data_IF_239035920606
#
_entry.id   IF_239035920606
#
_cell.length_a   1.000
_cell.length_b   1.000
_cell.length_c   1.000
_cell.angle_alpha   90.00
_cell.angle_beta   90.00
_cell.angle_gamma   90.00
#
_symmetry.space_group_name_H-M   'P 1'
#
loop_
_entity.id
_entity.type
_entity.pdbx_description
1 polymer ?
#
# COMPACT_ATOMS: atom_id res chain seq x y z
N UNK A 1 -29.52 -27.56 25.94
CA UNK A 1 -28.50 -26.99 25.09
C UNK A 1 -28.27 -25.92 24.47
N UNK A 2 -27.49 -25.89 23.82
CA UNK A 2 -27.06 -24.63 22.92
C UNK A 2 -28.67 -24.59 21.82
N UNK A 3 -29.00 -23.85 21.26
CA UNK A 3 -29.93 -23.84 20.22
C UNK A 3 -29.33 -23.69 18.49
N UNK A 4 -27.90 -24.17 18.37
CA UNK A 4 -27.36 -24.04 17.39
C UNK A 4 -26.21 -24.93 17.47
N UNK A 5 -25.55 -25.34 16.17
CA UNK A 5 -24.26 -26.26 16.49
C UNK A 5 -23.20 -25.14 16.24
N UNK A 6 -21.92 -25.88 15.97
CA UNK A 6 -20.40 -25.38 15.54
C UNK A 6 -20.60 -25.04 14.25
N UNK A 7 -21.30 -25.86 13.14
CA UNK A 7 -21.71 -25.62 11.88
C UNK A 7 -22.07 -24.07 11.93
N UNK A 8 -22.92 -23.91 12.40
CA UNK A 8 -23.98 -22.37 12.58
C UNK A 8 -23.03 -21.37 13.23
N UNK A 9 -21.89 -21.83 14.03
CA UNK A 9 -20.93 -20.96 14.51
C UNK A 9 -19.88 -20.81 13.34
N UNK A 10 -19.38 -21.21 12.29
CA UNK A 10 -18.88 -21.64 11.26
C UNK A 10 -19.20 -20.59 10.41
N UNK A 11 -20.61 -20.66 9.97
CA UNK A 11 -21.17 -20.08 8.62
C UNK A 11 -21.89 -19.00 9.17
N UNK A 12 -21.55 -18.52 10.19
CA UNK A 12 -21.93 -16.85 10.64
C UNK A 12 -21.03 -16.48 10.56
N UNK A 13 -19.67 -17.43 10.86
CA UNK A 13 -18.25 -16.51 10.90
C UNK A 13 -17.79 -16.26 9.56
N UNK A 14 -18.70 -17.37 8.37
CA UNK A 14 -17.89 -16.73 7.56
C UNK A 14 -18.62 -15.83 6.60
N UNK A 15 -19.79 -15.84 7.05
CA UNK A 15 -20.84 -15.09 6.74
C UNK A 15 -20.36 -13.34 6.96
N UNK A 16 -19.79 -13.15 8.41
CA UNK A 16 -20.34 -12.15 8.62
C UNK A 16 -18.54 -11.26 8.80
N UNK A 17 -17.14 -12.36 9.33
CA UNK A 17 -15.84 -11.99 9.46
C UNK A 17 -15.62 -11.72 10.70
N UNK A 18 -16.91 -11.87 11.71
CA UNK A 18 -16.40 -11.82 12.68
C UNK A 18 -15.58 -12.88 13.53
N UNK A 19 -15.27 -12.17 14.52
CA UNK A 19 -14.32 -13.15 15.99
C UNK A 19 -15.12 -14.23 16.32
N UNK A 20 -14.68 -15.82 16.24
CA UNK A 20 -15.48 -17.17 16.07
C UNK A 20 -15.80 -16.57 17.78
N UNK A 21 -15.26 -16.48 19.16
CA UNK A 21 -16.13 -15.79 20.45
C UNK A 21 -17.06 -14.91 20.05
N UNK A 22 -17.21 -13.93 19.41
CA UNK A 22 -18.16 -12.68 19.24
C UNK A 22 -19.47 -13.39 18.41
N UNK A 23 -19.13 -13.79 17.45
CA UNK A 23 -20.13 -14.82 16.85
C UNK A 23 -20.76 -15.87 17.26
N UNK A 24 -20.06 -16.89 18.68
CA UNK A 24 -20.48 -17.40 19.42
C UNK A 24 -21.83 -16.78 21.04
N UNK A 25 -20.72 -15.02 21.26
CA UNK A 25 -21.46 -15.14 22.48
C UNK A 25 -22.77 -14.54 21.56
N UNK A 26 -23.06 -13.76 20.41
CA UNK A 26 -24.08 -13.56 19.71
C UNK A 26 -25.10 -14.43 19.57
N UNK A 27 -24.99 -15.47 18.81
CA UNK A 27 -25.84 -16.86 18.89
C UNK A 27 -26.47 -17.33 20.13
N UNK A 28 -25.40 -17.10 21.38
CA UNK A 28 -26.27 -17.17 22.46
C UNK A 28 -27.14 -16.27 23.08
N UNK A 29 -26.69 -15.12 22.84
CA UNK A 29 -27.94 -13.94 22.86
C UNK A 29 -28.97 -13.93 22.40
N UNK A 30 -29.07 -14.48 20.84
CA UNK A 30 -29.97 -14.44 20.07
C UNK A 30 -31.06 -15.97 19.69
N UNK A 31 -30.51 -16.81 21.22
CA UNK A 31 -31.06 -17.94 21.42
C UNK A 31 -31.12 -18.89 19.86
N UNK A 32 -29.76 -18.74 19.46
CA UNK A 32 -29.80 -19.47 17.71
C UNK A 32 -30.19 -18.32 16.41
N UNK A 33 -31.12 -17.43 16.62
CA UNK A 33 -31.22 -16.70 15.61
C UNK A 33 -29.69 -15.57 14.83
N UNK A 34 -29.69 -16.50 13.84
CA UNK A 34 -28.50 -15.71 13.23
C UNK A 34 -28.45 -14.75 12.73
N UNK A 35 -29.76 -14.19 12.18
CA UNK A 35 -29.94 -12.66 11.68
C UNK A 35 -30.13 -11.68 12.74
N UNK A 36 -30.59 -11.91 14.07
CA UNK A 36 -30.54 -11.45 15.09
C UNK A 36 -29.26 -11.22 16.09
N UNK A 37 -28.56 -12.55 15.61
CA UNK A 37 -26.75 -12.34 16.21
C UNK A 37 -26.42 -11.43 15.43
N UNK A 38 -26.31 -11.42 13.99
CA UNK A 38 -25.97 -10.27 12.97
C UNK A 38 -25.87 -8.93 14.09
N UNK A 39 -27.12 -8.26 14.21
CA UNK A 39 -27.45 -7.66 14.79
C UNK A 39 -26.77 -6.99 16.15
N UNK A 40 -27.11 -8.33 16.74
CA UNK A 40 -26.36 -7.95 18.19
C UNK A 40 -24.39 -7.96 17.82
N UNK A 41 -24.03 -8.28 17.35
CA UNK A 41 -22.34 -8.35 16.61
C UNK A 41 -22.50 -7.32 16.47
N UNK A 42 -23.29 -6.27 15.06
CA UNK A 42 -23.04 -5.07 14.43
C UNK A 42 -22.75 -3.77 15.89
N UNK A 43 -23.98 -4.03 16.30
CA UNK A 43 -24.75 -3.44 17.77
C UNK A 43 -23.14 -3.13 18.80
N UNK A 44 -23.00 -4.28 19.26
CA UNK A 44 -21.25 -4.89 20.11
C UNK A 44 -20.22 -4.15 19.34
N UNK A 45 -19.92 -4.15 17.83
CA UNK A 45 -18.92 -3.45 17.59
C UNK A 45 -18.86 -2.18 17.24
N UNK A 46 -19.98 -1.52 17.35
CA UNK A 46 -19.87 -0.12 17.13
C UNK A 46 -19.76 0.48 18.68
N UNK A 47 -20.08 0.17 19.61
CA UNK A 47 -20.19 0.18 21.04
C UNK A 47 -18.91 0.12 21.52
N UNK A 48 -17.74 -0.97 20.59
CA UNK A 48 -16.83 -1.21 21.05
C UNK A 48 -15.60 -0.30 20.16
N UNK A 49 -16.01 0.08 19.10
CA UNK A 49 -15.15 0.98 18.07
C UNK A 49 -14.46 2.11 18.72
N UNK A 50 -15.00 3.04 19.42
CA UNK A 50 -14.27 4.36 20.12
C UNK A 50 -13.22 3.70 20.79
N UNK A 51 -13.43 2.48 21.54
CA UNK A 51 -12.44 1.88 22.41
C UNK A 51 -11.21 1.27 22.06
N UNK A 52 -11.18 1.10 20.36
CA UNK A 52 -9.97 0.75 19.44
C UNK A 52 -9.48 1.42 18.96
N UNK A 53 -9.67 2.71 18.76
CA UNK A 53 -9.17 4.28 18.20
C UNK A 53 -7.68 4.50 18.39
N UNK A 54 -7.03 3.83 19.54
CA UNK A 54 -5.61 3.62 19.76
C UNK A 54 -5.40 2.22 19.68
N UNK A 55 -5.80 1.24 18.79
CA UNK A 55 -5.00 0.42 18.69
C UNK A 55 -4.28 0.38 17.27
N UNK A 56 -3.14 -0.45 17.26
CA UNK A 56 -2.04 -0.44 15.80
C UNK A 56 -3.30 -0.83 14.92
N UNK A 57 -2.95 -0.58 13.64
CA UNK A 57 -3.40 -1.17 12.57
C UNK A 57 -2.40 -1.33 11.47
N UNK A 58 -1.19 -2.43 11.93
CA UNK A 58 0.16 -2.35 11.22
C UNK A 58 0.10 -3.68 9.73
N UNK A 59 -1.49 -4.29 9.42
CA UNK A 59 -1.86 -5.46 8.82
C UNK A 59 -2.66 -4.70 7.87
N UNK A 60 -2.97 -5.29 6.86
CA UNK A 60 -4.26 -4.92 5.65
C UNK A 60 -3.85 -5.23 4.56
N UNK A 61 -4.03 -4.15 3.38
CA UNK A 61 -3.87 -4.47 1.86
C UNK A 61 -3.40 -3.52 1.44
N UNK A 62 -2.83 -3.59 0.21
CA UNK A 62 -2.98 -2.20 -0.72
C UNK A 62 -3.57 -2.90 -2.43
N UNK A 63 -4.51 -2.11 -2.92
CA UNK A 63 -5.60 -2.35 -3.78
C UNK A 63 -5.19 -1.12 -5.01
N UNK A 64 -5.21 -1.39 -6.24
CA UNK A 64 -4.86 -0.40 -7.07
C UNK A 64 -5.45 -0.98 -8.45
N UNK A 65 -5.85 0.57 -9.24
CA UNK A 65 -6.45 0.34 -10.33
C UNK A 65 -6.20 1.49 -11.42
N UNK A 66 -6.04 0.95 -12.80
CA UNK A 66 -5.51 2.11 -13.82
C UNK A 66 -7.21 1.80 -14.72
N UNK A 67 -6.95 2.82 -15.09
CA UNK A 67 -8.24 3.51 -16.18
C UNK A 67 -7.83 4.55 -16.72
N UNK A 68 -7.70 4.07 -18.67
CA UNK A 68 -7.39 5.58 -19.39
C UNK A 68 -6.18 6.48 -19.09
N UNK A 69 -5.31 5.73 -18.63
CA UNK A 69 -3.57 6.37 -18.20
C UNK A 69 -3.64 7.14 -16.54
N UNK A 70 -4.76 7.01 -16.06
CA UNK A 70 -5.08 7.08 -14.52
C UNK A 70 -4.90 6.18 -13.51
N UNK A 71 -3.92 5.56 -12.61
CA UNK A 71 -3.80 4.95 -11.92
C UNK A 71 -4.47 5.40 -10.29
N UNK A 72 -4.84 4.47 -9.71
CA UNK A 72 -5.37 5.14 -8.16
C UNK A 72 -5.41 3.93 -7.38
N UNK A 73 -4.72 4.42 -6.47
CA UNK A 73 -4.43 2.80 -5.10
C UNK A 73 -4.25 3.68 -3.99
N UNK A 74 -4.78 2.35 -2.97
CA UNK A 74 -5.57 2.59 -1.47
C UNK A 74 -4.32 1.87 -0.59
N UNK A 75 -4.19 2.35 0.81
CA UNK A 75 -3.61 0.87 1.57
C UNK A 75 -5.00 1.04 2.64
N UNK A 76 -5.56 -0.23 2.99
CA UNK A 76 -6.57 -0.29 4.43
C UNK A 76 -5.45 -1.33 4.35
N UNK A 77 -5.82 -0.94 6.25
CA UNK A 77 -5.44 -1.60 7.84
C UNK A 77 -6.17 -2.05 8.26
N UNK A 78 -5.93 -2.41 9.38
CA UNK A 78 -6.49 -3.72 10.05
C UNK A 78 -5.48 -4.04 11.19
N UNK A 79 -6.03 -4.71 12.36
CA UNK A 79 -5.06 -5.09 13.47
C UNK A 79 -4.20 -6.13 13.12
N UNK A 80 -4.98 -7.24 12.66
CA UNK A 80 -4.41 -8.32 11.96
C UNK A 80 -4.40 -9.20 10.92
N UNK A 81 -3.79 -10.11 10.32
CA UNK A 81 -3.68 -10.48 9.44
C UNK A 81 -4.08 -11.53 9.19
N UNK A 82 -5.34 -12.12 10.16
CA UNK A 82 -6.54 -13.46 9.84
C UNK A 82 -7.14 -12.15 9.29
N UNK A 83 -7.95 -11.21 9.84
CA UNK A 83 -8.91 -9.90 9.13
C UNK A 83 -8.53 -9.63 7.91
N UNK A 84 -7.02 -9.22 7.36
CA UNK A 84 -6.57 -8.92 6.73
C UNK A 84 -6.86 -9.61 4.87
N UNK A 85 -7.11 -11.16 5.59
CA UNK A 85 -7.26 -12.34 4.40
C UNK A 85 -8.57 -12.44 4.25
N UNK A 86 -9.47 -11.97 5.12
CA UNK A 86 -11.20 -12.50 4.76
C UNK A 86 -11.41 -11.40 3.83
N UNK A 87 -12.44 -12.50 3.28
CA UNK A 87 -13.67 -11.63 2.43
C UNK A 87 -14.28 -10.57 2.27
N UNK A 88 -14.35 -10.18 3.58
CA UNK A 88 -14.96 -9.08 4.00
C UNK A 88 -14.32 -7.89 4.28
N UNK A 89 -12.97 -8.05 4.57
CA UNK A 89 -12.15 -7.23 4.46
C UNK A 89 -11.81 -6.46 3.07
N UNK A 90 -11.32 -7.76 2.22
CA UNK A 90 -10.82 -7.64 0.85
C UNK A 90 -12.13 -6.59 0.18
N UNK A 91 -13.64 -7.15 0.12
CA UNK A 91 -14.26 -6.35 0.03
C UNK A 91 -14.55 -5.12 0.25
N UNK A 92 -14.26 -4.89 1.28
CA UNK A 92 -14.42 -3.26 1.72
C UNK A 92 -13.20 -2.41 0.78
N UNK A 93 -12.45 -3.29 0.94
CA UNK A 93 -10.63 -2.31 0.36
C UNK A 93 -10.99 -2.21 -1.05
N UNK A 94 -12.04 -3.24 -1.91
CA UNK A 94 -12.01 -3.36 -3.60
C UNK A 94 -13.56 -2.08 -3.53
N UNK A 95 -14.41 -1.33 -2.57
CA UNK A 95 -15.49 -0.52 -2.06
C UNK A 95 -14.66 0.78 -2.22
N UNK A 96 -13.72 0.50 -1.29
CA UNK A 96 -12.80 1.76 -1.31
C UNK A 96 -12.20 2.24 -2.88
N UNK A 97 -11.68 1.15 -3.47
CA UNK A 97 -10.73 1.46 -3.98
C UNK A 97 -11.99 2.59 -5.20
N UNK A 98 -12.78 1.71 -5.44
CA UNK A 98 -14.58 1.92 -6.53
C UNK A 98 -14.35 3.29 -6.48
N UNK A 99 -14.79 3.85 -5.02
CA UNK A 99 -14.88 5.27 -4.52
C UNK A 99 -14.10 6.06 -4.88
N UNK A 100 -12.55 5.21 -4.29
CA UNK A 100 -11.66 6.71 -5.18
C UNK A 100 -11.91 6.97 -6.47
N UNK A 101 -11.87 6.21 -7.20
CA UNK A 101 -11.89 6.30 -8.58
C UNK A 101 -12.75 6.93 -9.17
N UNK A 102 -14.15 6.64 -8.65
CA UNK A 102 -15.76 7.30 -8.84
C UNK A 102 -15.29 8.79 -8.98
N UNK A 103 -15.41 9.15 -7.48
CA UNK A 103 -14.55 10.61 -7.45
C UNK A 103 -13.98 11.47 -7.50
N UNK A 104 -12.93 10.92 -7.91
CA UNK A 104 -11.52 11.17 -8.34
C UNK A 104 -11.10 11.85 -6.98
N UNK A 105 -11.19 11.68 -5.86
CA UNK A 105 -9.91 11.80 -4.56
C UNK A 105 -8.76 11.85 -5.28
N UNK A 106 -7.98 12.51 -4.47
CA UNK A 106 -6.79 12.85 -4.75
C UNK A 106 -5.66 12.31 -3.67
N UNK A 107 -6.74 13.10 -2.15
CA UNK A 107 -6.02 12.75 -1.33
C UNK A 107 -7.30 12.11 -0.31
N UNK A 108 -6.49 11.84 1.01
CA UNK A 108 -7.42 10.89 2.24
C UNK A 108 -8.95 11.56 2.79
N UNK A 109 -8.55 12.84 3.20
CA UNK A 109 -9.45 13.53 3.38
C UNK A 109 -11.07 14.17 2.96
N UNK A 110 -10.38 14.07 1.54
CA UNK A 110 -11.51 14.13 0.33
C UNK A 110 -12.74 12.76 -0.24
N UNK A 111 -11.56 11.48 0.06
CA UNK A 111 -12.02 10.43 0.10
C UNK A 111 -13.13 9.97 0.97
N UNK A 112 -12.56 10.01 2.33
CA UNK A 112 -12.94 9.84 3.70
C UNK A 112 -14.01 10.71 3.30
N UNK A 113 -14.12 12.00 2.89
CA UNK A 113 -15.54 12.65 3.57
C UNK A 113 -16.75 12.11 2.08
N UNK A 114 -16.32 11.30 1.48
CA UNK A 114 -17.16 11.21 0.21
C UNK A 114 -18.75 10.05 0.57
N UNK A 115 -19.60 10.71 -0.27
CA UNK A 115 -20.79 10.14 0.20
C UNK A 115 -20.95 8.28 -0.52
N UNK A 116 -21.36 7.48 0.27
CA UNK A 116 -21.64 5.81 -0.18
C UNK A 116 -22.88 5.74 0.53
N UNK A 117 -23.98 5.11 -0.39
CA UNK A 117 -24.90 5.01 0.22
C UNK A 117 -25.76 6.18 1.43
N UNK A 118 -25.77 7.49 1.22
CA UNK A 118 -26.15 8.04 2.00
C UNK A 118 -25.21 8.05 3.34
N UNK A 119 -23.99 8.03 3.45
CA UNK A 119 -23.40 8.07 4.94
C UNK A 119 -21.70 8.30 3.91
N UNK A 120 -21.14 8.81 4.91
CA UNK A 120 -19.75 9.66 4.47
C UNK A 120 -19.13 7.87 4.36
N UNK A 121 -17.77 7.65 3.42
CA UNK A 121 -16.95 6.72 3.56
C UNK A 121 -15.99 6.14 4.82
N UNK A 122 -15.68 7.50 5.73
CA UNK A 122 -15.20 6.77 7.22
C UNK A 122 -16.00 6.18 7.90
N UNK A 123 -17.14 6.87 7.76
CA UNK A 123 -18.49 6.18 8.74
C UNK A 123 -18.94 4.52 8.07
N UNK A 124 -18.50 4.34 6.95
CA UNK A 124 -18.79 2.90 6.46
C UNK A 124 -17.38 1.98 6.75
N UNK A 125 -16.54 2.52 6.81
CA UNK A 125 -14.96 1.93 6.71
C UNK A 125 -15.29 1.57 8.09
N UNK A 126 -15.31 2.40 9.39
CA UNK A 126 -15.86 2.31 10.71
C UNK A 126 -17.03 1.02 10.87
N UNK A 127 -17.87 1.27 10.48
CA UNK A 127 -18.82 0.21 10.86
C UNK A 127 -18.76 -0.78 9.95
N UNK A 128 -17.88 -1.41 9.20
CA UNK A 128 -17.52 -2.51 8.79
C UNK A 128 -16.59 -3.06 9.23
N UNK A 129 -15.42 -2.33 10.09
CA UNK A 129 -14.72 -2.78 10.78
C UNK A 129 -15.07 -3.03 12.35
N UNK A 130 -16.30 -2.34 12.57
CA UNK A 130 -16.69 -3.11 13.82
C UNK A 130 -17.48 -4.43 13.61
N UNK A 131 -17.59 -4.90 12.76
CA UNK A 131 -18.69 -6.27 12.08
C UNK A 131 -17.14 -7.11 12.41
N UNK A 132 -16.12 -6.85 11.54
CA UNK A 132 -15.09 -7.82 12.17
C UNK A 132 -14.27 -7.54 13.11
N UNK A 133 -14.89 -6.97 14.07
CA UNK A 133 -14.13 -6.47 15.44
C UNK A 133 -12.75 -6.32 15.76
N UNK A 134 -12.36 -5.24 14.65
CA UNK A 134 -10.94 -4.67 14.99
C UNK A 134 -11.27 -3.05 14.33
N UNK A 135 -10.08 -2.68 14.76
CA UNK A 135 -9.99 -0.85 13.99
C UNK A 135 -9.45 -1.54 12.38
N UNK A 136 -10.49 -1.00 11.61
CA UNK A 136 -9.97 -0.93 10.22
C UNK A 136 -10.00 0.88 9.92
N UNK A 137 -9.07 1.32 8.88
CA UNK A 137 -8.43 2.45 8.38
C UNK A 137 -8.21 2.24 6.87
N UNK A 138 -8.65 2.99 6.57
CA UNK A 138 -7.84 3.85 5.18
C UNK A 138 -6.89 4.97 5.34
N UNK A 139 -5.65 4.02 5.14
CA UNK A 139 -4.34 4.45 5.52
C UNK A 139 -3.67 5.82 4.42
N UNK A 140 -4.11 5.47 3.63
CA UNK A 140 -3.53 6.69 2.30
C UNK A 140 -4.35 6.26 0.94
N UNK A 141 -4.40 7.15 -0.05
CA UNK A 141 -4.29 7.20 -1.00
C UNK A 141 -3.63 7.60 -2.29
N UNK A 142 -3.04 7.26 -3.51
CA UNK A 142 -2.26 7.81 -4.16
C UNK A 142 -2.95 7.54 -5.59
N UNK A 143 -2.79 9.31 -6.44
CA UNK A 143 -3.53 8.94 -7.85
C UNK A 143 -2.72 9.59 -8.86
N UNK A 144 -2.33 8.67 -9.54
CA UNK A 144 -1.30 9.00 -10.44
C UNK A 144 -1.48 9.45 -12.19
N UNK A 145 -1.28 10.15 -13.07
CA UNK A 145 -1.77 10.45 -14.33
C UNK A 145 -0.59 9.98 -14.71
N UNK A 146 -0.88 9.81 -16.25
CA UNK A 146 0.30 9.59 -17.39
C UNK A 146 -0.04 8.94 -18.97
N UNK A 147 0.64 9.28 -19.54
CA UNK A 147 0.26 8.65 -20.83
C UNK A 147 0.24 7.42 -21.06
N UNK A 148 1.15 6.49 -20.54
CA UNK A 148 1.09 5.10 -20.01
C UNK A 148 1.50 4.76 -18.38
N UNK A 149 0.80 4.47 -17.92
CA UNK A 149 0.76 3.85 -16.19
C UNK A 149 0.46 2.58 -16.16
N UNK A 150 1.44 1.62 -15.49
CA UNK A 150 1.54 0.49 -14.94
C UNK A 150 0.82 0.41 -12.81
N UNK A 151 0.21 -0.56 -12.97
CA UNK A 151 -0.06 -0.78 -11.90
C UNK A 151 0.46 -2.81 -11.19
N UNK A 152 1.56 -2.69 -10.57
CA UNK A 152 2.03 -3.59 -10.02
C UNK A 152 1.76 -4.23 -8.24
N UNK A 153 1.17 -5.06 -8.19
CA UNK A 153 1.04 -5.68 -6.72
C UNK A 153 1.38 -6.57 -6.55
N UNK A 154 2.05 -6.67 -4.74
CA UNK A 154 3.01 -7.98 -4.78
C UNK A 154 2.35 -8.62 -3.29
N UNK A 155 2.22 -9.70 -3.63
CA UNK A 155 1.91 -10.45 -2.31
C UNK A 155 3.42 -10.89 -1.93
N UNK A 156 3.20 -10.53 -0.26
CA UNK A 156 4.65 -11.02 0.16
C UNK A 156 4.59 -12.95 0.70
N UNK A 157 3.27 -13.34 1.23
CA UNK A 157 2.95 -14.28 1.38
C UNK A 157 1.75 -14.91 0.24
N UNK A 158 1.81 -16.24 0.48
CA UNK A 158 0.88 -16.76 -0.95
C UNK A 158 -0.89 -16.74 0.06
N UNK A 159 -0.65 -16.30 1.17
CA UNK A 159 -1.88 -16.59 2.23
C UNK A 159 -2.42 -14.89 2.39
N UNK A 160 -1.82 -14.11 1.94
CA UNK A 160 -1.97 -12.44 2.29
C UNK A 160 -2.61 -11.90 0.84
N UNK A 161 -3.45 -10.73 0.88
CA UNK A 161 -3.53 -10.28 0.18
C UNK A 161 -2.19 -9.68 -0.43
N UNK A 162 -2.56 -8.76 -1.50
CA UNK A 162 -1.33 -7.43 -1.79
C UNK A 162 -0.52 -6.92 -0.58
N UNK A 163 0.65 -6.66 -0.26
CA UNK A 163 1.18 -6.20 0.93
C UNK A 163 1.94 -4.98 0.14
N UNK A 164 2.13 -4.81 -1.06
CA UNK A 164 3.34 -3.68 -1.40
C UNK A 164 2.24 -3.42 -2.73
N UNK A 165 2.42 -2.41 -3.71
CA UNK A 165 1.65 -1.73 -4.66
C UNK A 165 2.53 -0.42 -5.28
N UNK A 166 2.47 -0.77 -6.40
CA UNK A 166 3.25 0.84 -7.52
C UNK A 166 2.40 0.97 -8.03
N UNK A 167 2.30 1.76 -7.78
CA UNK A 167 2.39 2.45 -9.67
C UNK A 167 3.19 3.79 -10.47
N UNK A 168 3.22 3.36 -11.72
CA UNK A 168 4.27 4.19 -12.25
C UNK A 168 4.07 4.54 -13.61
N UNK A 169 4.17 5.69 -14.08
CA UNK A 169 4.13 6.61 -14.66
C UNK A 169 5.21 6.72 -15.70
N UNK A 170 5.05 6.75 -17.02
CA UNK A 170 5.92 6.99 -18.15
C UNK A 170 5.16 7.81 -19.25
N UNK A 171 5.87 8.62 -20.00
CA UNK A 171 5.11 9.43 -20.89
C UNK A 171 6.13 8.34 -22.30
N UNK A 172 4.99 7.89 -23.09
CA UNK A 172 5.25 7.34 -23.85
C UNK A 172 4.00 6.23 -23.96
N UNK A 173 3.48 5.97 -25.66
CA UNK A 173 3.01 4.64 -25.41
C UNK A 173 2.64 3.63 -26.42
N UNK A 174 2.54 2.38 -26.29
CA UNK A 174 2.26 0.89 -27.06
C UNK A 174 3.00 0.40 -26.40
N UNK A 175 3.40 -1.00 -26.94
CA UNK A 175 4.23 -2.07 -26.16
C UNK A 175 4.81 -2.15 -25.38
N UNK A 176 6.29 -1.19 -26.29
CA UNK A 176 7.72 -0.57 -25.73
C UNK A 176 7.32 -0.58 -24.27
N UNK A 177 6.38 1.04 -24.38
CA UNK A 177 5.96 1.88 -23.01
C UNK A 177 5.42 1.00 -21.78
N UNK A 178 4.38 0.37 -22.44
CA UNK A 178 3.87 -0.73 -21.63
C UNK A 178 4.57 -1.61 -20.78
N UNK A 179 5.47 -2.15 -21.72
CA UNK A 179 6.92 -3.48 -21.02
C UNK A 179 7.91 -2.47 -20.06
N UNK A 180 8.25 -1.21 -20.48
CA UNK A 180 8.95 -1.04 -19.91
C UNK A 180 8.45 -0.24 -18.04
N UNK A 181 6.77 0.00 -18.23
CA UNK A 181 6.09 0.41 -17.10
C UNK A 181 6.10 -0.91 -16.37
N UNK A 182 5.76 -1.53 -16.74
CA UNK A 182 5.45 -2.65 -15.81
C UNK A 182 6.69 -3.57 -15.36
N UNK A 183 7.64 -3.71 -15.91
CA UNK A 183 8.76 -4.26 -15.81
C UNK A 183 9.84 -3.33 -14.49
N UNK A 184 9.74 -2.35 -14.83
CA UNK A 184 9.90 -0.82 -14.09
C UNK A 184 9.53 -1.07 -12.58
N UNK A 185 7.80 -0.97 -12.75
CA UNK A 185 7.25 -1.41 -11.49
C UNK A 185 6.72 -2.14 -10.90
N UNK A 186 7.73 -3.43 -11.31
CA UNK A 186 8.06 -4.93 -10.63
C UNK A 186 9.71 -4.50 -9.66
N UNK A 187 10.61 -3.67 -10.36
CA UNK A 187 11.39 -3.41 -9.93
C UNK A 187 11.73 -2.16 -8.31
N UNK A 188 10.25 -1.93 -8.78
CA UNK A 188 10.24 -0.87 -7.93
C UNK A 188 9.55 -1.02 -6.63
N UNK A 189 8.66 -2.42 -6.72
CA UNK A 189 8.58 -3.52 -5.27
C UNK A 189 9.63 -3.65 -4.84
N UNK A 190 10.26 -4.45 -5.34
CA UNK A 190 11.61 -4.97 -4.97
C UNK A 190 12.54 -4.13 -4.04
N UNK A 191 13.05 -2.80 -5.02
CA UNK A 191 14.03 -2.38 -4.55
C UNK A 191 13.85 -0.81 -3.92
N UNK A 192 12.60 -0.65 -3.67
CA UNK A 192 12.12 0.17 -3.03
C UNK A 192 13.20 1.91 -3.02
N UNK A 193 13.08 2.72 -4.30
CA UNK A 193 14.39 3.32 -4.14
C UNK A 193 13.08 4.93 -3.40
N UNK A 194 13.65 5.70 -2.86
CA UNK A 194 12.89 6.83 -2.13
C UNK A 194 13.03 8.40 -3.10
N UNK A 195 13.45 7.76 -3.96
CA UNK A 195 13.40 9.32 -5.05
C UNK A 195 13.44 8.58 -6.56
N UNK A 196 13.01 9.63 -7.24
CA UNK A 196 12.57 9.36 -9.09
C UNK A 196 14.37 9.58 -9.34
N UNK A 197 14.44 10.68 -9.78
CA UNK A 197 15.38 11.24 -9.84
C UNK A 197 16.89 12.12 -9.21
N UNK A 198 17.93 12.34 -9.23
CA UNK A 198 18.60 12.99 -8.59
C UNK A 198 18.05 13.98 -8.10
N UNK A 199 17.80 14.97 -8.94
CA UNK A 199 17.06 16.30 -8.53
C UNK A 199 16.30 16.34 -7.86
N UNK A 200 14.92 15.19 -7.43
CA UNK A 200 14.25 14.99 -6.24
C UNK A 200 14.95 14.71 -4.86
N UNK A 201 16.14 14.77 -5.05
CA UNK A 201 16.69 14.44 -3.67
C UNK A 201 16.99 15.73 -2.94
N UNK A 202 16.59 16.33 -1.98
CA UNK A 202 16.91 17.48 -1.50
C UNK A 202 18.18 17.48 -0.80
N UNK A 203 18.54 18.81 -1.23
CA UNK A 203 20.00 19.20 -1.38
C UNK A 203 20.90 18.94 -0.01
N UNK A 204 20.28 19.12 0.93
CA UNK A 204 20.80 19.34 2.76
C UNK A 204 21.16 17.70 2.79
N UNK A 205 20.60 16.91 2.41
CA UNK A 205 20.36 15.56 2.45
C UNK A 205 21.86 14.79 1.70
N UNK A 206 22.46 15.56 0.31
CA UNK A 206 23.24 15.10 -0.78
C UNK A 206 24.49 15.89 -0.22
N UNK A 207 24.57 17.22 0.59
CA UNK A 207 25.15 17.64 1.13
C UNK A 207 26.00 16.81 2.44
N UNK A 208 24.93 16.41 3.38
CA UNK A 208 25.35 15.49 4.37
C UNK A 208 26.08 14.93 4.31
N UNK A 209 25.44 13.80 3.00
CA UNK A 209 25.97 12.18 3.03
C UNK A 209 27.07 12.55 1.63
N UNK A 210 27.97 13.92 1.43
CA UNK A 210 28.96 13.84 1.04
C UNK A 210 29.94 14.48 2.45
N UNK A 211 29.91 15.30 2.92
CA UNK A 211 30.71 15.75 4.32
C UNK A 211 30.61 14.05 5.01
N UNK A 212 29.81 13.07 5.10
CA UNK A 212 29.66 12.20 5.99
C UNK A 212 30.95 11.32 4.89
N UNK A 213 30.77 11.22 3.84
CA UNK A 213 31.46 10.41 3.06
C UNK A 213 33.17 10.64 3.27
N UNK A 214 33.21 11.95 3.23
CA UNK A 214 35.13 13.25 3.09
C UNK A 214 35.30 12.72 4.61
N UNK A 215 34.28 13.07 5.55
CA UNK A 215 35.32 12.59 7.08
C UNK A 215 35.49 11.10 7.23
N UNK A 216 34.29 10.07 6.71
CA UNK A 216 34.78 8.83 6.94
C UNK A 216 35.77 8.20 5.76
N UNK A 217 36.09 8.78 4.99
CA UNK A 217 37.69 8.94 3.99
C UNK A 217 38.36 8.95 4.49
N UNK A 218 38.20 10.22 5.40
CA UNK A 218 40.16 10.93 5.91
C UNK A 218 39.87 10.32 7.22
N UNK A 219 38.99 10.14 7.86
CA UNK A 219 39.66 9.15 9.61
C UNK A 219 39.95 7.24 8.94
N UNK A 220 39.77 6.76 7.68
CA UNK A 220 40.34 5.68 6.99
C UNK A 220 41.64 6.39 6.40
N UNK A 221 42.14 6.99 6.60
CA UNK A 221 43.48 7.74 6.19
C UNK A 221 43.76 7.34 5.02
N UNK A 222 42.49 7.52 3.76
CA UNK A 222 42.66 7.93 2.62
C UNK A 222 44.00 9.30 2.03
N UNK A 223 44.61 8.77 1.30
CA UNK A 223 45.03 10.48 0.85
C UNK A 223 44.39 11.48 -0.01
N UNK A 224 44.51 13.12 0.58
CA UNK A 224 44.22 14.24 0.26
C UNK A 224 43.90 13.96 -1.25
N UNK A 225 44.97 13.83 -1.92
CA UNK A 225 44.66 14.02 -3.48
C UNK A 225 43.51 13.04 -4.46
N UNK A 226 43.22 11.81 -3.46
CA UNK A 226 42.24 10.61 -4.29
C UNK A 226 41.17 11.03 -3.02
N UNK A 227 40.84 11.96 -1.85
CA UNK A 227 39.47 11.98 -1.78
C UNK A 227 38.36 12.65 -2.26
N UNK A 228 38.46 13.74 -3.15
CA UNK A 228 37.38 14.16 -3.89
C UNK A 228 36.61 12.70 -4.74
N UNK A 229 37.44 11.79 -5.21
CA UNK A 229 37.22 11.12 -6.26
C UNK A 229 36.56 9.90 -5.39
N UNK A 230 37.10 9.87 -3.77
CA UNK A 230 36.39 8.50 -3.44
C UNK A 230 34.97 9.02 -2.58
N UNK A 231 34.83 10.43 -2.42
CA UNK A 231 33.79 10.99 -1.88
C UNK A 231 32.76 10.87 -3.24
N UNK A 232 33.18 11.58 -4.05
CA UNK A 232 31.99 11.17 -5.47
C UNK A 232 31.58 9.82 -5.56
N UNK A 233 32.65 8.86 -5.83
CA UNK A 233 32.20 7.30 -5.85
C UNK A 233 30.91 6.83 -4.40
N UNK A 234 31.23 7.29 -3.43
CA UNK A 234 30.59 7.19 -2.28
C UNK A 234 28.92 7.61 -2.51
N UNK A 235 29.19 9.34 -2.62
CA UNK A 235 27.85 9.64 -3.04
C UNK A 235 26.65 9.25 -4.41
N UNK A 236 27.98 9.08 -5.41
CA UNK A 236 27.29 7.86 -6.56
C UNK A 236 26.77 6.61 -5.72
N UNK A 237 27.61 6.08 -5.13
CA UNK A 237 26.71 4.77 -4.31
C UNK A 237 25.22 5.01 -3.71
N UNK A 238 25.78 6.20 -3.17
CA UNK A 238 24.14 6.70 -1.66
C UNK A 238 23.16 7.06 -3.17
N UNK A 239 23.26 7.59 -4.30
CA UNK A 239 22.20 7.82 -5.61
C UNK A 239 21.97 6.22 -6.02
N UNK A 240 22.39 5.33 -6.26
CA UNK A 240 22.45 3.87 -6.53
C UNK A 240 21.05 3.12 -5.84
N UNK A 241 21.35 3.38 -4.50
CA UNK A 241 20.67 2.55 -3.28
C UNK A 241 19.05 4.02 -3.44
N UNK A 242 18.96 4.74 -3.47
CA UNK A 242 18.22 5.70 -3.17
C UNK A 242 17.08 5.93 -4.30
N UNK A 243 17.86 6.20 -5.58
CA UNK A 243 17.58 6.85 -6.55
C UNK A 243 17.47 6.57 -7.87
N UNK A 244 16.05 5.73 -8.12
CA UNK A 244 15.39 5.00 -9.13
C UNK A 244 16.24 4.79 -10.51
N UNK A 245 16.18 6.27 -11.19
CA UNK A 245 16.79 5.99 -12.70
C UNK A 245 18.15 5.59 -12.37
N UNK A 246 19.05 5.47 -11.74
CA UNK A 246 20.49 5.39 -10.99
C UNK A 246 20.47 3.65 -10.76
N UNK A 247 19.31 3.30 -10.06
CA UNK A 247 19.44 1.45 -9.80
C UNK A 247 20.10 0.97 -10.90
N UNK A 248 20.57 -0.28 -10.49
CA UNK A 248 20.79 -1.29 -11.50
C UNK A 248 19.48 -2.22 -12.01
N UNK A 249 19.14 -2.56 -12.95
CA UNK A 249 17.39 -2.97 -13.09
C UNK A 249 17.80 -4.09 -12.44
N UNK A 250 16.90 -4.71 -11.96
CA UNK A 250 16.65 -5.84 -11.22
C UNK A 250 16.78 -6.67 -12.14
N UNK A 251 15.88 -6.81 -13.51
CA UNK A 251 16.01 -7.83 -14.37
C UNK A 251 17.43 -8.60 -15.14
N UNK A 252 17.75 -7.10 -15.18
CA UNK A 252 19.30 -6.82 -16.34
C UNK A 252 20.32 -5.90 -15.24
N UNK A 253 20.76 -6.42 -14.54
CA UNK A 253 22.06 -5.56 -13.36
C UNK A 253 23.16 -4.88 -14.18
N UNK A 254 23.37 -5.36 -15.58
CA UNK A 254 24.37 -4.59 -15.79
C UNK A 254 23.65 -3.26 -17.09
N UNK A 255 21.87 -2.74 -16.74
CA UNK A 255 21.46 -1.52 -17.05
C UNK A 255 20.80 -1.34 -15.92
N UNK A 256 21.17 0.01 -15.72
CA UNK A 256 20.14 1.36 -14.62
C UNK A 256 18.95 1.46 -15.30
N UNK A 257 17.77 1.45 -14.53
CA UNK A 257 16.60 2.02 -15.53
C UNK A 257 16.15 3.00 -16.27
N UNK A 258 17.21 4.09 -16.11
CA UNK A 258 17.51 5.23 -16.82
C UNK A 258 17.73 4.59 -18.30
N UNK A 259 18.61 3.66 -18.54
CA UNK A 259 19.27 2.60 -19.92
C UNK A 259 17.55 2.04 -20.30
N UNK A 260 17.11 1.45 -19.30
CA UNK A 260 15.90 0.66 -19.68
C UNK A 260 14.53 1.44 -20.22
N UNK A 261 14.68 2.78 -19.79
CA UNK A 261 13.54 3.70 -20.00
C UNK A 261 13.86 4.12 -21.44
N UNK A 262 15.76 4.74 -21.70
CA UNK A 262 16.30 5.17 -22.76
C UNK A 262 15.76 4.33 -24.12
N UNK A 263 15.93 2.78 -23.68
CA UNK A 263 15.93 1.81 -25.11
C UNK A 263 14.77 1.93 -25.56
N UNK A 264 13.40 1.54 -24.53
CA UNK A 264 12.12 2.02 -24.81
C UNK A 264 11.70 2.99 -25.11
N UNK A 265 12.59 4.39 -25.42
CA UNK A 265 12.14 5.84 -26.18
C UNK A 265 11.23 6.55 -24.91
N UNK A 266 10.96 6.28 -23.79
CA UNK A 266 10.02 6.61 -22.89
C UNK A 266 10.90 7.40 -21.55
N UNK A 267 10.14 8.17 -21.10
CA UNK A 267 10.23 8.78 -19.49
C UNK A 267 9.49 9.08 -18.23
N UNK A 268 10.61 8.72 -17.27
CA UNK A 268 9.51 8.04 -16.26
C UNK A 268 8.86 9.71 -16.07
N UNK A 269 7.66 9.71 -15.48
CA UNK A 269 7.15 10.73 -15.08
C UNK A 269 6.79 10.82 -13.84
N UNK A 270 6.16 9.62 -12.84
CA UNK A 270 5.54 9.76 -11.52
C UNK A 270 6.04 8.04 -11.38
N UNK A 271 6.03 7.96 -9.91
CA UNK A 271 6.13 6.37 -9.54
C UNK A 271 5.58 6.97 -7.94
N UNK A 272 4.82 6.19 -7.38
CA UNK A 272 4.29 5.66 -5.97
C UNK A 272 4.59 4.32 -5.88
N UNK A 273 5.07 3.71 -4.37
CA UNK A 273 5.36 2.57 -3.80
C UNK A 273 4.27 2.80 -2.18
N UNK A 274 3.46 1.95 -2.17
CA UNK A 274 2.55 1.49 -0.80
C UNK A 274 3.94 -0.05 -0.58
N UNK A 275 4.03 0.07 0.90
CA UNK A 275 4.36 -1.23 1.72
C UNK A 275 3.02 -1.01 2.74
N UNK A 276 2.41 -2.28 3.19
CA UNK A 276 1.28 -2.58 4.09
C UNK A 276 2.21 -2.36 5.75
N UNK A 277 1.70 -1.28 6.76
CA UNK A 277 2.02 -0.99 7.57
C UNK A 277 3.63 -0.28 8.11
N UNK A 278 4.24 0.21 6.29
CA UNK A 278 5.18 1.37 6.68
C UNK A 278 4.79 3.30 6.18
#
# INVERSE_FOLDING_TARGET
>A
MANYTAADIKALRERTGAGMMDVKKALDEANGDAEKAIEIIRIKGLKGATKREGRSTAEGLVAAKVTGGVGVMIEVNCETDFVAKADKFIQLADKVLNVAVESGAADLDTLLATEVDGKKLADVVIEEGAVLGEKVVVRRISRVEGTTVDAYLHKTSKDLPAQVGVLFAVDGEGEAAATAAHDIAVHVAAMAPNYLTREDVPAELVESERRIAEETAKAEGKPEAALPKIVEGRVTGFYKGEVLVDQAFAKDSKKTVAQVLEEAGVKATAVTRFRVGN
#
